data_IF_592188223445
#
_entry.id   IF_592188223445
#
_cell.length_a   1.000
_cell.length_b   1.000
_cell.length_c   1.000
_cell.angle_alpha   90.00
_cell.angle_beta   90.00
_cell.angle_gamma   90.00
#
_symmetry.space_group_name_H-M   'P 1'
#
loop_
_entity.id
_entity.type
_entity.pdbx_description
1 polymer ?
#
# COMPACT_ATOMS: atom_id res chain seq x y z
N UNK A 1 -1.71 44.84 30.81
CA UNK A 1 -1.32 44.74 29.16
C UNK A 1 -1.32 42.97 29.14
N UNK A 2 -2.20 42.27 28.52
CA UNK A 2 -2.79 40.73 28.93
C UNK A 2 -2.21 40.00 27.40
N UNK A 3 -1.34 39.24 27.48
CA UNK A 3 -0.54 38.69 25.85
C UNK A 3 -1.71 37.76 25.71
N UNK A 4 -2.79 38.02 24.52
CA UNK A 4 -3.64 36.47 24.16
C UNK A 4 -2.70 35.95 23.39
N UNK A 5 -2.06 34.56 23.33
CA UNK A 5 -1.80 33.90 22.75
C UNK A 5 -2.80 33.38 21.89
N UNK A 6 -1.86 33.76 20.97
CA UNK A 6 -2.27 33.40 19.27
C UNK A 6 -2.35 31.85 19.84
N UNK A 7 -3.32 31.52 19.76
CA UNK A 7 -4.20 29.76 19.03
C UNK A 7 -3.66 29.91 17.50
N UNK A 8 -2.57 28.80 17.38
CA UNK A 8 -2.31 28.08 15.87
C UNK A 8 -3.24 27.22 15.09
N UNK A 9 -4.06 28.26 14.41
CA UNK A 9 -5.26 27.60 13.54
C UNK A 9 -4.64 26.28 13.48
N UNK A 10 -5.13 25.39 13.49
CA UNK A 10 -4.71 23.99 12.61
C UNK A 10 -4.09 24.18 11.23
N UNK A 11 -3.30 23.51 11.08
CA UNK A 11 -2.84 23.61 9.46
C UNK A 11 -3.82 22.45 8.47
N UNK A 12 -4.37 22.93 7.81
CA UNK A 12 -5.29 22.25 7.18
C UNK A 12 -4.62 20.74 7.02
N UNK A 13 -5.19 19.41 7.60
CA UNK A 13 -4.75 18.20 7.75
C UNK A 13 -5.00 17.89 5.79
N UNK A 14 -4.07 17.97 5.13
CA UNK A 14 -3.96 17.16 3.97
C UNK A 14 -3.49 16.38 3.80
N UNK A 15 -3.59 14.89 3.02
CA UNK A 15 -3.33 13.80 2.95
C UNK A 15 -2.65 13.45 1.34
N UNK A 16 -1.27 12.54 1.61
CA UNK A 16 -0.60 12.10 0.71
C UNK A 16 -1.44 10.45 -0.03
N UNK A 17 -2.16 10.09 0.79
CA UNK A 17 -2.95 8.97 0.95
C UNK A 17 -3.87 9.37 -0.09
N UNK A 18 -4.06 8.18 -1.48
CA UNK A 18 -4.76 8.39 -2.68
C UNK A 18 -6.34 8.06 -2.50
N UNK A 19 -6.48 7.30 -1.77
CA UNK A 19 -7.83 7.13 -1.35
C UNK A 19 -8.77 8.08 -0.66
N UNK A 20 -7.78 8.55 0.28
CA UNK A 20 -8.55 9.85 1.10
C UNK A 20 -9.14 10.97 0.57
N UNK A 21 -7.55 11.51 -0.67
CA UNK A 21 -7.43 12.78 -1.79
C UNK A 21 -8.89 11.85 -2.66
N UNK A 22 -8.87 10.98 -2.94
CA UNK A 22 -10.07 11.24 -3.93
C UNK A 22 -11.79 10.98 -3.19
N UNK A 23 -11.99 11.44 -1.72
CA UNK A 23 -13.13 11.53 -1.82
C UNK A 23 -13.66 13.02 -2.13
N UNK A 24 -14.75 13.35 -1.86
CA UNK A 24 -15.30 14.59 -2.13
C UNK A 24 -14.97 15.53 -0.97
N UNK A 25 -15.03 16.84 -0.60
CA UNK A 25 -14.53 17.33 0.13
C UNK A 25 -15.64 17.24 1.16
N UNK A 26 -17.05 17.34 1.11
CA UNK A 26 -17.96 16.89 2.31
C UNK A 26 -17.62 15.80 3.06
N UNK A 27 -17.38 14.67 2.02
CA UNK A 27 -16.81 13.55 2.96
C UNK A 27 -15.33 13.38 3.42
N UNK A 28 -14.25 14.28 3.36
CA UNK A 28 -13.20 14.72 3.54
C UNK A 28 -13.40 15.57 4.62
N UNK A 29 -14.32 16.40 4.85
CA UNK A 29 -14.43 17.19 6.52
C UNK A 29 -15.60 16.52 7.57
N UNK A 30 -16.06 15.47 7.03
CA UNK A 30 -16.68 14.70 7.99
C UNK A 30 -15.62 13.58 8.52
N UNK A 31 -14.87 12.77 7.89
CA UNK A 31 -13.60 12.08 8.13
C UNK A 31 -12.42 12.84 9.00
N UNK A 32 -12.09 13.95 8.22
CA UNK A 32 -11.11 14.47 8.67
C UNK A 32 -10.96 14.86 10.22
N UNK A 33 -11.65 15.26 11.01
CA UNK A 33 -11.79 15.69 12.14
C UNK A 33 -11.44 14.47 13.32
N UNK A 34 -11.63 13.37 13.04
CA UNK A 34 -11.39 11.79 13.59
C UNK A 34 -9.32 11.25 13.12
N UNK A 35 -8.97 11.69 12.28
CA UNK A 35 -7.59 11.32 11.59
C UNK A 35 -6.69 11.90 12.34
N UNK A 36 -5.89 11.10 12.99
CA UNK A 36 -4.71 11.53 13.25
C UNK A 36 -3.37 10.72 12.97
N UNK A 37 -2.63 12.28 12.50
CA UNK A 37 -1.28 11.57 12.00
C UNK A 37 -0.37 10.65 12.84
N UNK A 38 0.24 9.63 12.19
CA UNK A 38 1.11 8.88 13.35
C UNK A 38 2.20 7.80 12.19
N UNK A 39 3.60 8.09 12.80
CA UNK A 39 4.56 6.89 12.54
C UNK A 39 3.99 5.71 12.19
N UNK A 40 4.79 5.40 11.12
CA UNK A 40 4.77 4.14 10.31
C UNK A 40 6.62 3.21 10.95
N UNK A 41 6.53 2.63 12.18
CA UNK A 41 7.94 2.05 12.13
C UNK A 41 8.51 0.36 11.67
N UNK A 42 9.35 0.21 11.15
CA UNK A 42 9.82 -1.09 10.18
C UNK A 42 9.27 -2.33 11.39
N UNK A 43 8.56 -3.26 11.13
CA UNK A 43 8.03 -4.17 11.22
C UNK A 43 7.21 -4.47 12.58
N UNK A 44 6.39 -3.12 12.45
CA UNK A 44 5.43 -2.78 13.32
C UNK A 44 4.09 -3.62 12.75
N UNK A 45 3.00 -4.22 13.70
CA UNK A 45 1.90 -5.14 13.18
C UNK A 45 0.63 -3.85 13.24
N UNK A 46 0.55 -3.85 12.37
CA UNK A 46 -0.98 -3.18 12.38
C UNK A 46 -1.91 -3.90 12.42
N UNK A 47 -2.51 -4.88 12.26
CA UNK A 47 -3.14 -6.10 12.56
C UNK A 47 -2.51 -7.82 12.30
N UNK A 48 -3.05 -8.22 13.45
CA UNK A 48 -2.88 -9.34 13.61
C UNK A 48 -4.14 -10.73 13.77
N UNK A 49 -3.71 -11.79 13.35
CA UNK A 49 -4.95 -12.81 13.24
C UNK A 49 -5.55 -13.11 14.41
N UNK A 50 -6.88 -13.02 14.00
CA UNK A 50 -7.84 -13.33 15.18
C UNK A 50 -7.62 -12.56 16.54
N UNK A 51 -7.14 -11.60 16.45
CA UNK A 51 -7.44 -9.91 17.27
C UNK A 51 -8.19 -9.68 16.93
N UNK A 52 -8.68 -8.42 17.63
CA UNK A 52 -9.14 -7.39 17.47
C UNK A 52 -8.91 -6.26 16.64
N UNK A 53 -9.51 -5.46 15.92
CA UNK A 53 -8.65 -4.42 15.10
C UNK A 53 -9.21 -2.84 15.76
N UNK A 54 -8.29 -2.90 16.12
CA UNK A 54 -8.45 -1.23 16.85
C UNK A 54 -8.37 -0.26 16.42
N UNK A 55 -7.91 -0.27 15.01
CA UNK A 55 -7.20 0.81 13.98
C UNK A 55 -7.68 0.61 12.70
N UNK A 56 -8.08 1.55 12.11
CA UNK A 56 -7.81 2.13 10.48
C UNK A 56 -6.44 2.55 10.32
N UNK A 57 -5.87 2.33 9.31
CA UNK A 57 -5.03 3.33 9.00
C UNK A 57 -4.67 3.14 7.18
N UNK A 58 -4.87 4.85 6.84
CA UNK A 58 -4.68 4.97 5.97
C UNK A 58 -2.99 5.54 5.45
N UNK A 59 -2.61 4.72 4.41
CA UNK A 59 -0.51 4.54 4.71
C UNK A 59 -0.73 6.01 3.79
N UNK A 60 0.15 7.11 4.11
CA UNK A 60 0.60 8.21 3.37
C UNK A 60 1.99 7.63 2.44
N UNK A 61 2.82 7.48 3.42
CA UNK A 61 4.44 7.42 3.32
C UNK A 61 4.53 5.42 3.70
N UNK A 62 5.58 4.97 3.04
CA UNK A 62 5.95 3.68 3.32
C UNK A 62 5.14 2.79 2.65
N UNK A 63 5.85 0.97 3.24
CA UNK A 63 4.78 0.43 2.76
C UNK A 63 3.97 -1.20 3.64
N UNK A 64 3.02 -1.54 3.32
CA UNK A 64 3.22 -2.75 4.69
C UNK A 64 2.53 -3.79 3.65
N UNK A 65 2.51 -4.87 4.15
CA UNK A 65 2.50 -6.28 3.57
C UNK A 65 1.09 -6.68 4.02
N UNK A 66 0.34 -7.17 3.43
CA UNK A 66 -0.91 -8.43 3.94
C UNK A 66 -0.11 -9.91 3.72
N UNK A 67 -0.18 -10.14 4.88
CA UNK A 67 0.40 -11.52 4.90
C UNK A 67 -0.49 -12.63 5.22
N UNK A 68 -0.65 -13.89 4.36
CA UNK A 68 -1.25 -14.86 4.82
C UNK A 68 -0.10 -16.02 5.90
N UNK A 69 -0.41 -16.78 6.86
CA UNK A 69 -0.20 -17.71 7.84
C UNK A 69 -0.26 -19.10 8.04
N UNK A 70 0.66 -19.85 8.27
CA UNK A 70 0.45 -20.77 8.35
C UNK A 70 1.68 -21.20 9.78
N UNK A 71 1.23 -22.30 10.45
CA UNK A 71 2.38 -22.77 11.34
C UNK A 71 3.27 -23.28 10.87
N UNK A 72 3.65 -24.23 9.99
CA UNK A 72 4.63 -24.96 9.30
C UNK A 72 5.01 -24.15 8.35
N UNK A 73 4.21 -22.90 7.58
CA UNK A 73 5.61 -22.92 6.21
C UNK A 73 5.57 -20.99 6.26
N UNK A 74 5.43 -20.52 7.81
CA UNK A 74 5.53 -19.03 8.01
C UNK A 74 4.57 -18.35 7.45
N UNK A 75 5.06 -17.27 7.24
CA UNK A 75 4.12 -15.70 6.72
C UNK A 75 4.45 -15.70 5.22
N UNK A 76 3.69 -15.70 4.18
CA UNK A 76 3.50 -15.31 2.74
C UNK A 76 2.75 -14.15 2.53
N UNK A 77 3.33 -13.35 1.68
CA UNK A 77 3.06 -11.96 1.48
C UNK A 77 2.06 -12.44 0.20
N UNK A 78 0.39 -12.04 0.65
CA UNK A 78 -0.79 -11.89 -0.51
C UNK A 78 -1.20 -10.82 -0.81
N UNK A 79 -0.72 -9.27 -0.32
CA UNK A 79 -1.15 -8.20 -0.75
C UNK A 79 -0.43 -6.70 -0.18
N UNK A 80 0.13 -5.93 -1.01
CA UNK A 80 0.70 -4.79 -0.08
C UNK A 80 0.03 -3.28 -0.14
N UNK A 81 0.17 -2.50 0.92
CA UNK A 81 -0.94 -1.53 1.09
C UNK A 81 0.21 -0.65 1.30
N UNK A 82 -0.24 0.59 0.69
CA UNK A 82 0.44 1.93 0.35
C UNK A 82 -0.06 2.81 0.45
N UNK A 83 0.38 3.90 -0.39
CA UNK A 83 -0.71 5.40 -0.60
C UNK A 83 -2.16 5.21 -1.28
N UNK A 84 -2.37 4.07 -1.71
CA UNK A 84 -3.17 4.06 -2.48
C UNK A 84 -4.27 3.00 -1.80
N UNK A 85 -4.25 2.65 -0.51
CA UNK A 85 -4.84 2.08 0.38
C UNK A 85 -4.99 2.24 1.75
N UNK A 86 -5.63 1.29 2.38
CA UNK A 86 -6.17 1.03 4.21
C UNK A 86 -5.93 0.11 4.75
N UNK A 87 -6.09 -0.24 5.82
CA UNK A 87 -5.99 -1.24 6.84
C UNK A 87 -7.49 -1.25 7.35
N UNK A 88 -6.94 -2.48 8.24
CA UNK A 88 -8.72 -1.99 8.93
C UNK A 88 -10.34 -2.87 8.13
N UNK A 89 -10.15 -3.54 7.13
CA UNK A 89 -10.93 -4.32 6.28
C UNK A 89 -11.89 -4.95 6.80
N UNK A 90 -11.39 -5.50 7.97
CA UNK A 90 -13.07 -6.67 8.86
C UNK A 90 -13.69 -4.99 8.89
N UNK A 91 -13.58 -4.31 9.62
CA UNK A 91 -14.52 -2.90 9.73
C UNK A 91 -15.32 -2.64 8.71
N UNK A 92 -15.08 -2.52 7.58
CA UNK A 92 -15.71 -2.51 6.37
C UNK A 92 -16.84 -3.50 6.15
N UNK A 93 -16.51 -4.67 5.98
CA UNK A 93 -16.71 -6.04 6.37
C UNK A 93 -17.80 -6.40 7.44
N UNK A 94 -17.95 -5.42 8.33
CA UNK A 94 -18.96 -5.99 9.86
C UNK A 94 -18.08 -6.46 10.36
N UNK A 95 -17.37 -6.52 10.80
CA UNK A 95 -16.34 -7.72 11.45
C UNK A 95 -15.08 -6.88 12.23
N UNK A 96 -15.11 -7.34 13.45
CA UNK A 96 -14.24 -6.29 14.25
C UNK A 96 -12.68 -7.49 14.52
N UNK A 97 -12.49 -8.46 14.03
CA UNK A 97 -11.41 -9.29 13.89
C UNK A 97 -10.41 -9.46 12.36
N UNK A 98 -9.42 -9.62 12.79
CA UNK A 98 -8.59 -9.60 11.46
C UNK A 98 -8.19 -10.99 11.24
N UNK A 99 -8.03 -11.46 9.61
CA UNK A 99 -8.05 -12.61 9.09
C UNK A 99 -6.86 -12.55 8.83
N UNK A 100 -6.24 -11.47 8.58
CA UNK A 100 -4.65 -11.58 7.91
C UNK A 100 -3.89 -10.82 8.87
N UNK A 101 -2.11 -11.11 9.01
CA UNK A 101 -1.47 -10.36 9.49
C UNK A 101 -1.23 -8.62 8.32
N UNK A 102 -1.12 -7.50 8.84
CA UNK A 102 -0.31 -6.74 8.54
C UNK A 102 0.60 -5.63 9.30
N UNK A 103 2.01 -6.20 8.34
CA UNK A 103 2.98 -5.54 9.17
C UNK A 103 3.79 -4.65 7.95
N UNK A 104 4.12 -3.70 8.65
CA UNK A 104 4.86 -2.52 7.99
C UNK A 104 6.01 -2.79 7.67
N UNK A 105 6.56 -2.92 5.97
CA UNK A 105 7.40 -3.03 5.75
C UNK A 105 8.61 -2.29 5.38
N UNK A 106 8.27 -1.03 5.06
CA UNK A 106 8.96 0.49 4.41
C UNK A 106 8.18 1.31 5.85
N UNK A 107 9.32 2.10 7.05
CA UNK A 107 8.79 2.94 7.91
C UNK A 107 8.14 4.27 6.97
N UNK A 108 7.54 4.74 7.67
CA UNK A 108 6.82 6.17 6.80
C UNK A 108 5.74 7.01 7.98
N UNK A 109 4.40 7.19 7.07
CA UNK A 109 3.31 7.80 7.90
C UNK A 109 2.09 7.23 7.56
N UNK A 110 1.23 6.99 8.54
CA UNK A 110 -1.04 6.96 8.40
C UNK A 110 -1.49 8.01 9.13
N UNK A 111 -2.39 8.21 8.63
CA UNK A 111 -3.33 8.48 8.99
C UNK A 111 -4.26 7.35 9.83
N UNK A 112 -4.79 7.55 11.28
CA UNK A 112 -5.24 6.54 11.85
C UNK A 112 -6.10 7.20 11.89
N UNK A 113 -7.35 6.34 12.13
CA UNK A 113 -8.81 6.26 13.02
C UNK A 113 -8.77 4.85 13.68
N UNK A 114 -9.73 5.46 14.44
CA UNK A 114 -10.35 4.38 15.74
C UNK A 114 -11.32 3.36 15.17
N UNK A 115 -11.18 2.25 15.38
CA UNK A 115 -12.21 1.16 14.79
C UNK A 115 -13.45 1.62 14.79
N UNK A 116 -14.09 1.89 16.26
CA UNK A 116 -15.60 2.56 15.95
C UNK A 116 -15.98 3.16 15.35
N UNK A 117 -15.13 4.65 15.14
CA UNK A 117 -15.51 5.83 14.64
C UNK A 117 -15.26 5.66 13.04
N UNK A 118 -14.31 4.56 12.56
CA UNK A 118 -14.40 4.38 11.17
C UNK A 118 -15.51 3.34 11.00
N UNK A 119 -16.35 2.34 12.04
CA UNK A 119 -17.40 1.75 11.86
C UNK A 119 -18.65 2.57 11.44
N UNK A 120 -18.58 3.75 12.36
CA UNK A 120 -19.66 4.61 12.79
C UNK A 120 -19.93 5.64 11.41
N UNK A 121 -18.49 6.07 11.19
CA UNK A 121 -18.37 7.29 9.77
C UNK A 121 -18.82 6.35 8.39
N UNK A 122 -18.61 4.97 8.45
CA UNK A 122 -19.24 3.89 7.00
C UNK A 122 -20.62 3.63 7.57
N UNK A 123 -21.46 3.90 8.53
CA UNK A 123 -22.51 3.69 8.33
C UNK A 123 -23.22 4.60 8.34
N UNK A 124 -22.68 5.91 8.46
CA UNK A 124 -22.87 6.99 8.25
C UNK A 124 -22.96 7.68 7.27
N UNK A 125 -22.14 7.60 6.10
CA UNK A 125 -21.82 7.72 4.62
C UNK A 125 -21.94 6.42 3.49
N UNK A 126 -22.62 6.30 2.98
CA UNK A 126 -22.90 5.61 1.50
C UNK A 126 -21.20 5.72 0.65
N UNK A 127 -20.99 7.08 0.66
CA UNK A 127 -19.54 7.60 -0.39
C UNK A 127 -18.31 6.61 0.19
N UNK A 128 -18.51 6.72 1.54
CA UNK A 128 -16.94 6.36 2.29
C UNK A 128 -16.82 4.87 2.46
N UNK A 129 -18.03 4.28 2.74
CA UNK A 129 -18.73 2.75 2.41
C UNK A 129 -17.93 2.58 1.22
N UNK A 130 -18.48 3.02 -0.14
CA UNK A 130 -18.67 2.32 -1.63
C UNK A 130 -17.40 2.57 -1.75
N UNK A 131 -16.02 3.74 -1.57
CA UNK A 131 -14.74 3.59 -1.90
C UNK A 131 -14.17 2.74 -0.93
N UNK A 132 -14.75 2.31 0.27
CA UNK A 132 -13.71 1.16 1.29
C UNK A 132 -13.97 0.35 0.56
N UNK A 133 -15.10 -0.08 -0.13
CA UNK A 133 -15.68 -1.74 -0.36
C UNK A 133 -15.18 -1.54 -1.73
N UNK A 134 -15.17 -0.59 -2.64
CA UNK A 134 -14.04 -0.98 -3.95
C UNK A 134 -12.61 -0.46 -3.75
N UNK A 135 -12.03 -0.60 -2.55
CA UNK A 135 -10.79 -0.82 -2.29
C UNK A 135 -10.52 -2.37 -1.62
N UNK A 136 -11.61 -3.16 -1.17
CA UNK A 136 -11.67 -4.43 -0.81
C UNK A 136 -11.27 -5.46 -1.78
N UNK A 137 -12.27 -4.52 -3.24
CA UNK A 137 -12.34 -5.32 -3.91
C UNK A 137 -10.83 -5.58 -5.03
N UNK A 138 -10.38 -4.24 -5.08
CA UNK A 138 -9.05 -3.90 -5.50
C UNK A 138 -7.94 -4.56 -5.00
N UNK A 139 -8.58 -4.84 -3.66
CA UNK A 139 -7.22 -5.38 -3.28
C UNK A 139 -7.17 -7.11 -3.19
N UNK A 140 -8.64 -7.92 -3.46
CA UNK A 140 -8.82 -9.09 -3.88
C UNK A 140 -8.61 -9.04 -5.13
N UNK A 141 -8.20 -8.13 -6.26
CA UNK A 141 -7.77 -8.40 -7.49
C UNK A 141 -6.35 -8.49 -7.12
N UNK A 142 -5.69 -7.97 -6.67
CA UNK A 142 -4.25 -8.56 -6.32
C UNK A 142 -3.91 -9.28 -5.30
N UNK A 143 -4.83 -9.95 -4.53
CA UNK A 143 -4.42 -10.98 -4.21
C UNK A 143 -4.60 -12.08 -5.09
N UNK A 144 -5.16 -12.09 -5.77
CA UNK A 144 -5.47 -13.55 -6.85
C UNK A 144 -4.18 -12.85 -7.65
N UNK A 145 -3.98 -12.07 -8.53
CA UNK A 145 -3.37 -12.00 -9.56
C UNK A 145 -1.51 -12.44 -8.95
N UNK A 146 -1.69 -12.21 -6.99
CA UNK A 146 -0.49 -12.06 -7.21
C UNK A 146 -0.20 -14.09 -6.41
N UNK A 147 -1.38 -14.84 -6.36
CA UNK A 147 -1.83 -15.80 -6.21
C UNK A 147 -1.13 -16.43 -7.71
N UNK A 148 -2.01 -16.60 -8.76
CA UNK A 148 -1.52 -17.03 -9.94
C UNK A 148 -0.33 -16.34 -10.36
N UNK A 149 0.34 -15.31 -10.44
CA UNK A 149 1.41 -14.82 -10.51
C UNK A 149 2.78 -16.15 -10.10
N UNK A 150 2.46 -16.25 -8.81
CA UNK A 150 3.58 -17.19 -7.61
C UNK A 150 3.13 -18.45 -8.16
N UNK A 151 2.08 -18.82 -8.46
CA UNK A 151 1.67 -20.24 -9.74
C UNK A 151 2.75 -20.20 -10.62
N UNK A 152 2.27 -19.57 -11.78
CA UNK A 152 2.60 -19.88 -12.99
C UNK A 152 3.91 -19.27 -13.49
N UNK A 153 4.55 -17.98 -13.22
CA UNK A 153 5.46 -17.06 -13.93
C UNK A 153 6.74 -17.48 -13.40
N UNK A 154 7.41 -17.47 -14.01
CA UNK A 154 9.28 -17.75 -13.68
C UNK A 154 9.48 -16.85 -12.87
N UNK A 155 10.72 -16.88 -11.58
CA UNK A 155 11.22 -15.74 -11.08
C UNK A 155 11.37 -14.70 -11.14
N UNK A 156 11.97 -14.07 -12.35
CA UNK A 156 12.59 -13.09 -13.24
C UNK A 156 10.75 -12.63 -13.61
N UNK A 157 10.02 -12.95 -14.00
CA UNK A 157 8.12 -11.80 -13.67
C UNK A 157 7.57 -11.44 -12.27
N UNK A 158 7.99 -12.15 -11.49
CA UNK A 158 7.95 -12.35 -9.57
C UNK A 158 8.24 -11.27 -8.96
N UNK A 159 9.52 -11.36 -9.48
CA UNK A 159 11.15 -10.05 -8.78
C UNK A 159 10.44 -8.53 -9.32
N UNK A 160 10.01 -8.31 -10.89
CA UNK A 160 9.92 -7.24 -11.69
C UNK A 160 8.60 -6.92 -11.37
N UNK A 161 7.55 -8.19 -11.25
CA UNK A 161 6.38 -7.53 -10.79
C UNK A 161 6.02 -6.71 -9.49
N UNK A 162 7.01 -7.46 -8.02
CA UNK A 162 7.13 -7.08 -7.18
C UNK A 162 7.43 -5.45 -6.95
N UNK A 163 8.89 -5.38 -7.80
CA UNK A 163 9.66 -3.92 -7.75
C UNK A 163 8.70 -3.28 -7.81
N UNK A 164 7.70 -3.31 -9.40
CA UNK A 164 6.95 -2.26 -9.75
C UNK A 164 5.67 -1.79 -8.75
N UNK A 165 5.12 -2.65 -8.34
CA UNK A 165 3.89 -2.65 -7.11
C UNK A 165 4.49 -2.23 -5.71
N UNK A 166 5.95 -2.25 -5.54
CA UNK A 166 6.29 -1.41 -4.82
C UNK A 166 6.62 -0.46 -4.92
N UNK A 167 7.15 0.16 -5.81
CA UNK A 167 7.56 1.50 -6.14
C UNK A 167 6.62 2.43 -6.67
N UNK A 168 5.14 1.65 -6.69
CA UNK A 168 4.15 2.13 -7.44
C UNK A 168 3.44 2.50 -6.03
N UNK A 169 3.13 1.64 -4.99
CA UNK A 169 2.55 1.71 -3.71
C UNK A 169 3.45 2.80 -2.96
N UNK A 170 4.82 2.76 -3.02
CA UNK A 170 5.43 3.97 -2.50
C UNK A 170 5.22 5.34 -2.93
N UNK A 171 5.35 5.63 -4.41
CA UNK A 171 5.32 6.84 -4.75
C UNK A 171 6.35 7.36 -4.90
N UNK A 172 7.53 6.02 -5.15
CA UNK A 172 9.00 6.63 -4.87
C UNK A 172 10.23 5.73 -5.68
N UNK A 173 10.87 6.04 -6.72
CA UNK A 173 11.66 5.19 -6.81
C UNK A 173 12.56 4.47 -6.72
N UNK A 174 12.89 4.37 -4.86
CA UNK A 174 14.01 3.73 -3.95
C UNK A 174 13.08 3.25 -3.26
N UNK A 175 13.35 2.01 -3.36
CA UNK A 175 12.48 0.80 -2.24
C UNK A 175 13.53 0.17 -0.90
N UNK A 176 13.62 0.55 0.07
CA UNK A 176 14.31 0.38 0.75
C UNK A 176 14.18 -1.35 1.64
N UNK A 177 14.27 -2.14 1.08
CA UNK A 177 14.01 -3.14 1.79
C UNK A 177 14.97 -4.39 1.53
N UNK A 178 15.03 -5.52 2.30
CA UNK A 178 15.88 -6.48 2.14
C UNK A 178 15.83 -7.65 1.18
N UNK A 179 16.55 -8.11 0.26
CA UNK A 179 16.28 -9.41 -0.80
C UNK A 179 15.69 -10.44 0.33
N UNK A 180 15.56 -10.41 1.70
CA UNK A 180 15.12 -11.36 2.39
C UNK A 180 13.69 -11.13 2.49
N UNK A 181 13.86 -9.94 2.67
CA UNK A 181 12.32 -9.38 2.76
C UNK A 181 11.28 -10.05 1.57
N UNK A 182 11.68 -9.92 0.52
CA UNK A 182 11.15 -9.72 -1.13
C UNK A 182 11.11 -11.16 -0.87
N UNK A 183 12.06 -12.14 -0.39
CA UNK A 183 11.90 -13.43 -0.52
C UNK A 183 11.00 -14.41 0.18
N UNK A 184 10.45 -13.98 1.69
CA UNK A 184 9.57 -14.21 2.24
C UNK A 184 8.62 -13.74 1.63
N UNK A 185 8.16 -12.78 1.35
CA UNK A 185 6.79 -12.16 0.58
C UNK A 185 6.90 -12.97 -0.51
N UNK A 186 8.07 -13.39 -1.07
CA UNK A 186 7.27 -13.81 -2.97
C UNK A 186 7.16 -15.88 -2.28
N UNK A 187 8.03 -16.44 -0.89
CA UNK A 187 7.37 -17.25 -0.96
C UNK A 187 8.84 -18.64 -1.34
N UNK A 188 10.14 -18.14 -1.51
CA UNK A 188 10.90 -18.53 -2.18
C UNK A 188 12.65 -18.23 -1.46
N UNK A 189 13.58 -18.67 -1.83
CA UNK A 189 14.54 -18.94 -1.27
C UNK A 189 15.28 -17.31 -1.47
N UNK A 190 16.13 -16.82 -0.53
CA UNK A 190 16.86 -15.64 -0.52
C UNK A 190 17.88 -16.07 -2.08
N UNK A 191 18.35 -16.29 -2.32
CA UNK A 191 19.61 -16.36 -3.50
C UNK A 191 18.95 -16.45 -4.56
N UNK A 192 17.60 -16.93 -5.11
CA UNK A 192 16.77 -16.19 -6.02
C UNK A 192 16.34 -15.01 -6.16
N UNK A 193 16.17 -14.22 -5.27
CA UNK A 193 15.86 -12.95 -5.52
C UNK A 193 16.93 -12.27 -5.32
N UNK A 194 18.01 -12.49 -5.05
CA UNK A 194 19.70 -11.60 -5.60
C UNK A 194 19.83 -12.31 -6.78
N UNK A 195 19.97 -13.33 -6.97
CA UNK A 195 20.56 -13.13 -8.32
C UNK A 195 19.38 -12.84 -9.36
N UNK A 196 18.08 -12.54 -9.27
CA UNK A 196 17.58 -11.76 -9.97
C UNK A 196 17.53 -9.94 -10.01
N UNK A 197 18.24 -9.46 -8.86
CA UNK A 197 18.12 -8.74 -8.57
C UNK A 197 19.78 -7.86 -9.51
N UNK A 198 20.70 -8.84 -9.06
CA UNK A 198 22.05 -8.95 -9.53
C UNK A 198 21.90 -8.48 -11.35
N UNK A 199 20.81 -10.02 -11.86
CA UNK A 199 20.68 -9.21 -13.10
C UNK A 199 20.43 -8.36 -13.69
N UNK A 200 19.01 -7.65 -13.19
CA UNK A 200 18.56 -6.37 -13.38
C UNK A 200 19.55 -5.37 -13.26
N UNK A 201 20.48 -5.54 -11.95
CA UNK A 201 21.61 -4.52 -11.98
C UNK A 201 22.57 -4.40 -13.30
N UNK A 202 22.41 -5.41 -13.49
CA UNK A 202 23.87 -5.77 -14.57
C UNK A 202 23.74 -5.52 -15.66
N UNK A 203 21.85 -5.36 -16.55
CA UNK A 203 21.41 -4.54 -17.31
C UNK A 203 21.08 -3.42 -16.88
N UNK A 204 21.69 -2.64 -16.15
CA UNK A 204 20.91 -1.28 -15.50
C UNK A 204 19.71 -0.57 -15.65
N UNK A 205 19.13 -1.79 -15.36
CA UNK A 205 17.46 -1.24 -14.75
C UNK A 205 17.25 -0.83 -13.49
N UNK A 206 18.56 -1.51 -12.76
CA UNK A 206 17.73 -0.88 -11.04
C UNK A 206 19.55 -0.82 -10.84
N UNK A 207 19.77 -0.02 -9.65
CA UNK A 207 21.01 -0.05 -8.93
C UNK A 207 20.76 -0.29 -7.16
N UNK A 208 21.69 -0.89 -6.98
CA UNK A 208 21.62 -1.19 -5.29
C UNK A 208 22.77 -0.38 -4.72
N UNK A 209 22.32 0.26 -3.43
CA UNK A 209 23.33 0.95 -2.68
C UNK A 209 22.64 0.33 -1.24
N UNK A 210 23.79 -0.14 -0.13
CA UNK A 210 22.93 -0.58 1.02
C UNK A 210 21.79 -2.06 1.22
N UNK A 211 20.55 -1.27 1.55
CA UNK A 211 19.64 -2.21 1.63
C UNK A 211 18.34 -1.61 0.93
N UNK A 212 18.70 -0.47 -0.56
CA UNK A 212 17.47 0.33 -1.33
C UNK A 212 18.06 -0.16 -2.54
N UNK A 213 16.91 -0.77 -2.51
CA UNK A 213 17.28 -0.80 -4.86
C UNK A 213 16.12 0.28 -5.72
N UNK A 214 17.11 0.89 -6.27
CA UNK A 214 16.86 1.59 -7.05
C UNK A 214 16.09 2.07 -8.25
N UNK A 215 15.09 2.21 -8.78
CA UNK A 215 14.97 2.00 -10.25
C UNK A 215 15.26 2.78 -11.14
N UNK A 216 16.23 2.21 -12.16
CA UNK A 216 16.49 3.52 -12.86
C UNK A 216 16.01 3.50 -13.86
N UNK A 217 15.24 2.27 -14.73
CA UNK A 217 14.61 2.08 -16.21
C UNK A 217 13.26 1.27 -16.07
N UNK A 218 12.28 2.42 -15.49
CA UNK A 218 10.96 1.44 -15.09
C UNK A 218 10.31 0.97 -16.51
N UNK A 219 10.97 1.49 -17.71
CA UNK A 219 10.03 0.82 -19.50
C UNK A 219 10.60 -0.34 -19.73
N UNK A 220 11.73 -0.38 -19.39
CA UNK A 220 12.54 -1.68 -19.31
C UNK A 220 11.77 -2.85 -17.75
N UNK A 221 11.76 -2.22 -17.18
CA UNK A 221 11.53 -3.40 -15.84
C UNK A 221 9.64 -3.26 -16.43
N UNK A 222 8.98 -2.86 -16.89
CA UNK A 222 7.83 -3.31 -17.21
C UNK A 222 8.00 -4.09 -18.80
N UNK A 223 8.19 -3.77 -19.37
CA UNK A 223 8.60 -4.61 -20.80
C UNK A 223 8.95 -5.63 -20.92
N UNK A 224 9.65 -6.54 -19.95
CA UNK A 224 9.58 -7.79 -19.60
C UNK A 224 9.02 -8.22 -17.92
N UNK A 225 8.11 -7.71 -17.98
CA UNK A 225 7.00 -8.20 -16.49
C UNK A 225 6.17 -8.72 -16.88
N UNK A 226 5.46 -9.45 -16.73
CA UNK A 226 4.06 -10.37 -16.62
C UNK A 226 3.44 -9.28 -16.62
N UNK A 227 2.02 -9.81 -17.18
CA UNK A 227 0.83 -8.82 -17.28
C UNK A 227 0.09 -8.56 -15.91
N UNK A 228 0.61 -9.56 -15.12
CA UNK A 228 0.05 -9.29 -13.47
C UNK A 228 -0.01 -7.75 -12.89
N UNK A 229 0.99 -7.25 -13.06
CA UNK A 229 1.31 -5.78 -12.85
C UNK A 229 0.22 -4.47 -13.39
N UNK A 230 0.83 -4.93 -14.65
CA UNK A 230 -0.93 -3.90 -15.39
C UNK A 230 -2.15 -4.35 -15.01
N UNK A 231 -2.70 -5.55 -15.24
CA UNK A 231 -3.77 -5.96 -14.31
C UNK A 231 -4.04 -5.64 -13.06
N UNK A 232 -3.44 -5.51 -12.21
CA UNK A 232 -3.55 -4.83 -10.92
C UNK A 232 -3.70 -3.07 -11.10
N UNK A 233 -2.19 -2.97 -11.42
CA UNK A 233 -2.90 -1.36 -11.60
C UNK A 233 -4.21 -0.90 -12.52
N UNK A 234 -4.51 -2.00 -13.60
CA UNK A 234 -5.92 -1.33 -14.18
C UNK A 234 -7.44 -1.52 -13.43
N UNK A 235 -7.11 -2.33 -12.24
CA UNK A 235 -8.29 -2.50 -11.20
C UNK A 235 -8.12 -1.53 -10.49
N UNK A 236 -7.24 -0.83 -9.69
CA UNK A 236 -7.55 0.33 -9.47
C UNK A 236 -7.86 1.58 -9.82
N UNK A 237 -6.88 1.64 -11.02
CA UNK A 237 -7.66 2.83 -11.64
C UNK A 237 -8.87 2.47 -12.15
N UNK A 238 -9.80 1.29 -12.42
CA UNK A 238 -11.56 1.14 -12.98
C UNK A 238 -12.18 1.66 -11.91
N UNK A 239 -11.52 1.17 -10.26
CA UNK A 239 -12.70 1.45 -9.05
C UNK A 239 -12.20 3.19 -8.66
N UNK A 240 -11.61 4.04 -9.73
CA UNK A 240 -11.02 5.03 -9.42
C UNK A 240 -10.33 5.61 -8.31
N UNK A 241 -9.09 4.31 -7.59
CA UNK A 241 -8.46 4.49 -6.51
C UNK A 241 -7.47 4.87 -7.16
N UNK A 242 -7.37 5.68 -7.87
CA UNK A 242 -5.91 6.30 -8.68
C UNK A 242 -6.26 7.78 -9.20
N UNK A 243 -7.51 8.01 -8.65
CA UNK A 243 -7.49 9.37 -9.28
C UNK A 243 -6.42 9.98 -9.41
N UNK A 244 -6.08 10.85 -8.13
CA UNK A 244 -5.07 11.75 -8.47
C UNK A 244 -3.63 11.37 -8.90
N UNK A 245 -3.41 10.41 -9.66
CA UNK A 245 -2.42 10.32 -10.56
C UNK A 245 -3.13 10.56 -12.01
N UNK A 246 -4.14 10.42 -12.84
CA UNK A 246 -4.86 10.91 -14.04
C UNK A 246 -4.53 12.60 -13.80
N UNK A 247 -4.56 13.26 -12.85
CA UNK A 247 -4.27 14.87 -13.08
C UNK A 247 -3.22 14.91 -13.25
N UNK A 248 -2.12 14.45 -11.94
CA UNK A 248 -0.60 14.73 -12.46
C UNK A 248 -0.23 14.27 -13.65
N UNK A 249 -0.84 13.07 -14.79
CA UNK A 249 -0.23 12.70 -15.75
C UNK A 249 -0.80 13.44 -16.89
N UNK A 250 -2.25 14.07 -16.86
CA UNK A 250 -2.53 15.17 -17.85
C UNK A 250 -1.42 16.54 -17.32
N UNK A 251 -1.56 16.81 -16.49
CA UNK A 251 -0.41 18.08 -16.09
C UNK A 251 0.86 18.11 -16.52
N UNK A 252 1.73 16.89 -16.99
CA UNK A 252 2.35 16.04 -17.38
C UNK A 252 2.67 16.49 -19.02
N UNK A 253 1.26 15.39 -19.16
CA UNK A 253 1.27 15.90 -21.16
C UNK A 253 0.71 16.80 -21.54
N UNK A 254 0.55 18.34 -21.02
CA UNK A 254 -0.09 19.35 -21.44
C UNK A 254 1.04 20.41 -21.00
N UNK A 255 1.90 19.74 -20.95
CA UNK A 255 3.75 20.64 -20.91
C UNK A 255 4.62 20.41 -21.41
#
# INVERSE_FOLDING_TARGET
MTDEGAEARPEALTTPNLLLAALPEAEWALIRPHLQRVPLRRKQVLEEPRTEIQHVYFIERGLASVQARTQADGAHGVGLVGRFGMTGLGILLGTRRATLRVSVQVPGSALRLGAEEAARLMEASATLRRTGLSYIQALMTQSAQLSLCNARHPMKHRVRRWLLLARDWLGEDEVCVSHQLIADLLGVRRASVSEQIECLESEGIVSQRRACITLRDRAALEADCCECHRLVRAEYRRLNLLGAERAAERAAEDR
#
